data_IF_358288383938
#
_entry.id   IF_358288383938
#
_cell.length_a   1.000
_cell.length_b   1.000
_cell.length_c   1.000
_cell.angle_alpha   90.00
_cell.angle_beta   90.00
_cell.angle_gamma   90.00
#
_symmetry.space_group_name_H-M   'P 1'
#
loop_
_entity.id
_entity.type
_entity.pdbx_description
1 polymer ?
#
# COMPACT_ATOMS: atom_id res chain seq x y z
N UNK A 1 -0.45 -35.93 7.18
CA UNK A 1 -0.24 -34.84 6.27
C UNK A 1 -0.10 -33.67 6.91
N UNK A 2 0.74 -33.13 6.63
CA UNK A 2 0.66 -31.47 7.47
C UNK A 2 1.16 -30.33 5.90
N UNK A 3 0.01 -29.17 5.38
CA UNK A 3 0.20 -28.16 4.93
C UNK A 3 0.64 -27.15 5.55
N UNK A 4 1.94 -27.25 5.76
CA UNK A 4 2.43 -25.61 6.08
C UNK A 4 2.77 -25.07 4.82
N UNK A 5 1.98 -24.27 4.17
CA UNK A 5 1.79 -23.29 3.24
C UNK A 5 2.65 -21.99 3.54
N UNK A 6 4.10 -22.05 3.94
CA UNK A 6 4.57 -20.93 4.49
C UNK A 6 4.77 -20.40 2.95
N UNK A 7 3.85 -19.29 3.00
CA UNK A 7 3.66 -18.14 1.65
C UNK A 7 5.05 -16.99 2.07
N UNK A 8 5.70 -17.32 1.53
CA UNK A 8 6.94 -16.85 1.27
C UNK A 8 6.69 -15.55 0.62
N UNK A 9 6.36 -14.59 1.03
CA UNK A 9 5.95 -13.19 0.33
C UNK A 9 5.17 -12.21 1.10
N UNK A 10 5.54 -12.13 2.43
CA UNK A 10 4.90 -10.62 3.38
C UNK A 10 4.80 -9.44 2.49
N UNK A 11 4.62 -9.13 1.25
CA UNK A 11 4.77 -7.82 0.52
C UNK A 11 3.91 -7.19 1.95
N UNK A 12 4.34 -6.45 2.54
CA UNK A 12 3.86 -5.84 3.28
C UNK A 12 2.63 -5.46 3.23
N UNK A 13 1.71 -6.37 4.01
CA UNK A 13 -0.03 -5.83 3.41
C UNK A 13 -0.12 -4.49 3.54
N UNK A 14 -0.12 -3.80 3.03
CA UNK A 14 -0.66 -1.97 2.61
C UNK A 14 -1.82 -2.10 2.63
N UNK A 15 -2.56 -1.66 3.42
CA UNK A 15 -4.33 -1.57 3.53
C UNK A 15 -4.44 -0.54 2.64
N UNK A 16 -5.40 -0.83 2.05
CA UNK A 16 -6.02 0.22 1.06
C UNK A 16 -6.13 1.49 1.80
N UNK A 17 -5.85 2.47 1.81
CA UNK A 17 -5.86 3.82 1.93
C UNK A 17 -7.33 4.90 1.21
N UNK A 18 -7.93 5.31 1.23
CA UNK A 18 -8.65 6.59 1.11
C UNK A 18 -7.46 7.82 0.24
N UNK A 19 -7.75 7.92 -1.40
CA UNK A 19 -6.74 8.65 -2.12
C UNK A 19 -7.33 10.25 -1.51
N UNK A 20 -7.06 10.96 -0.79
CA UNK A 20 -7.80 12.39 -0.77
C UNK A 20 -7.47 13.46 -2.77
N UNK A 21 -7.14 12.64 -3.47
CA UNK A 21 -7.50 13.44 -4.89
C UNK A 21 -8.88 12.58 -5.75
N UNK A 22 -8.60 11.49 -5.26
CA UNK A 22 -10.33 10.72 -6.35
C UNK A 22 -10.84 10.05 -4.97
N UNK A 23 -10.94 10.66 -3.66
CA UNK A 23 -11.61 10.01 -3.47
C UNK A 23 -12.18 8.76 -3.14
N UNK A 24 -11.20 7.78 -3.71
CA UNK A 24 -11.31 6.15 -3.92
C UNK A 24 -10.33 4.99 -2.92
N UNK A 25 -11.04 4.03 -2.31
CA UNK A 25 -9.70 3.43 -1.70
C UNK A 25 -8.76 2.90 -2.99
N UNK A 26 -7.51 3.17 -2.86
CA UNK A 26 -5.90 2.62 -2.93
C UNK A 26 -5.09 1.96 -2.32
N UNK A 27 -4.25 1.39 -3.33
CA UNK A 27 -3.49 0.31 -2.84
C UNK A 27 -2.11 1.49 -3.05
N UNK A 28 -1.23 2.05 -2.11
CA UNK A 28 0.10 2.87 -2.39
C UNK A 28 0.85 2.35 -2.80
N UNK A 29 1.18 2.67 -3.86
CA UNK A 29 2.55 2.03 -4.18
C UNK A 29 3.65 3.09 -3.84
N UNK A 30 4.89 2.50 -3.71
CA UNK A 30 5.84 3.30 -3.42
C UNK A 30 6.96 3.12 -4.48
N UNK A 31 7.12 4.59 -4.49
CA UNK A 31 8.56 4.59 -5.60
C UNK A 31 9.88 4.29 -5.43
N UNK A 32 11.00 4.92 -6.13
CA UNK A 32 12.20 4.24 -5.84
C UNK A 32 12.80 5.50 -4.63
N UNK A 33 12.51 6.87 -4.93
CA UNK A 33 12.63 7.65 -3.67
C UNK A 33 12.15 7.27 -2.14
N UNK A 34 11.15 6.56 -2.49
CA UNK A 34 10.03 6.12 -1.53
C UNK A 34 9.10 6.69 -0.80
N UNK A 35 8.59 7.87 -1.97
CA UNK A 35 7.21 8.12 -2.06
C UNK A 35 5.96 7.44 -2.35
N UNK A 36 5.11 7.32 -1.58
CA UNK A 36 3.86 6.85 -2.15
C UNK A 36 2.70 7.55 -2.65
N UNK A 37 2.61 6.77 -4.03
CA UNK A 37 1.83 7.22 -4.79
C UNK A 37 0.37 6.34 -5.25
N UNK A 38 -0.65 7.07 -5.06
CA UNK A 38 -1.82 6.40 -5.78
C UNK A 38 -1.59 5.69 -7.01
N UNK A 39 -2.40 4.54 -7.16
CA UNK A 39 -2.87 3.62 -8.02
C UNK A 39 -3.75 3.73 -9.25
N UNK A 40 -3.74 5.47 -9.12
CA UNK A 40 -5.21 6.12 -10.21
C UNK A 40 -4.12 6.43 -11.33
N UNK A 41 -4.51 6.89 -12.46
CA UNK A 41 -3.67 7.28 -13.70
C UNK A 41 -2.77 8.04 -13.61
N UNK A 42 -3.48 8.85 -12.59
CA UNK A 42 -2.37 10.15 -12.14
C UNK A 42 -1.66 10.21 -11.17
N UNK A 43 -1.29 8.72 -10.76
CA UNK A 43 -0.21 8.89 -9.99
C UNK A 43 0.37 9.84 -8.73
N UNK A 44 -0.74 10.33 -8.22
CA UNK A 44 -0.45 11.86 -7.01
C UNK A 44 0.05 11.07 -5.98
N UNK A 45 0.75 12.08 -4.85
CA UNK A 45 1.41 11.72 -3.83
C UNK A 45 0.37 11.49 -3.02
N UNK A 46 0.24 10.80 -1.73
CA UNK A 46 -0.84 10.15 -1.17
C UNK A 46 0.22 10.24 0.38
N UNK A 47 -0.56 10.96 1.12
CA UNK A 47 0.04 11.19 2.68
C UNK A 47 0.62 9.76 3.36
N UNK A 48 2.16 9.69 3.89
CA UNK A 48 2.23 8.78 4.50
C UNK A 48 1.40 8.20 5.21
N UNK A 49 1.17 7.03 5.84
CA UNK A 49 0.16 6.39 6.37
C UNK A 49 0.51 6.73 7.27
N UNK A 50 -0.25 7.52 8.62
CA UNK A 50 0.36 7.12 10.36
C UNK A 50 0.95 5.87 10.59
N UNK A 51 2.13 5.94 11.45
CA UNK A 51 2.76 5.03 11.47
C UNK A 51 1.73 4.27 12.09
N UNK A 52 1.71 2.54 11.81
CA UNK A 52 0.61 2.23 12.49
C UNK A 52 1.26 1.53 13.75
N UNK A 53 0.23 2.00 14.84
CA UNK A 53 0.93 1.64 16.32
C UNK A 53 0.43 0.49 16.24
N UNK A 54 1.60 -0.35 16.56
CA UNK A 54 1.87 -1.56 16.72
C UNK A 54 1.64 -2.38 17.92
#
# INVERSE_FOLDING_TARGET
MNADGTETGAAQRREPILCPHCAEPTMPNRLADGVLVCSCAAERPLPEPPPEKA
#
